data_IF_474667396565
#
_entry.id   IF_474667396565
#
_cell.length_a   1.000
_cell.length_b   1.000
_cell.length_c   1.000
_cell.angle_alpha   90.00
_cell.angle_beta   90.00
_cell.angle_gamma   90.00
#
_symmetry.space_group_name_H-M   'P 1'
#
loop_
_entity.id
_entity.type
_entity.pdbx_description
1 polymer ?
#
# COMPACT_ATOMS: atom_id res chain seq x y z
N UNK A 1 -2.54 17.07 22.57
CA UNK A 1 -2.03 17.50 20.70
C UNK A 1 -1.11 15.86 20.30
N UNK A 2 -1.89 15.17 19.81
CA UNK A 2 -1.34 14.00 19.47
C UNK A 2 -0.28 14.49 18.15
N UNK A 3 1.12 14.61 18.29
CA UNK A 3 1.82 14.38 17.35
C UNK A 3 1.88 13.67 16.67
N UNK A 4 1.22 13.57 15.35
CA UNK A 4 1.72 12.56 14.33
C UNK A 4 2.76 12.60 13.85
N UNK A 5 3.55 11.85 14.26
CA UNK A 5 4.90 11.24 13.81
C UNK A 5 5.12 10.31 12.55
N UNK A 6 4.93 11.52 11.54
CA UNK A 6 4.99 10.76 10.32
C UNK A 6 6.23 10.19 9.76
N UNK A 7 6.83 8.96 9.79
CA UNK A 7 7.79 8.46 9.16
C UNK A 7 8.01 7.90 8.37
N UNK A 8 8.98 8.87 7.47
CA UNK A 8 9.27 8.53 5.81
C UNK A 8 10.26 7.39 5.75
N UNK A 9 9.59 6.36 5.22
CA UNK A 9 10.31 5.26 4.76
C UNK A 9 10.98 5.14 3.54
N UNK A 10 12.14 5.22 2.92
CA UNK A 10 12.27 5.45 1.76
C UNK A 10 12.51 4.20 0.89
N UNK A 11 12.00 2.75 -0.17
CA UNK A 11 12.42 1.95 -0.41
C UNK A 11 13.43 1.92 -1.32
N UNK A 12 14.49 0.81 -0.91
CA UNK A 12 15.73 0.35 -1.71
C UNK A 12 15.24 0.17 -2.79
N UNK A 13 16.17 0.27 -4.29
CA UNK A 13 16.69 -0.13 -5.56
C UNK A 13 15.91 -1.69 -5.31
N UNK A 14 16.35 -2.22 -4.69
CA UNK A 14 16.14 -3.45 -4.32
C UNK A 14 14.66 -4.14 -4.61
N UNK A 15 14.14 -3.46 -3.65
CA UNK A 15 12.23 -3.29 -3.62
C UNK A 15 12.26 -2.99 -4.78
N UNK A 16 12.26 -2.09 -5.27
CA UNK A 16 11.53 -0.94 -6.53
C UNK A 16 11.79 -1.75 -7.68
N UNK A 17 12.91 -2.84 -7.82
CA UNK A 17 12.44 -3.93 -9.11
C UNK A 17 12.32 -5.26 -8.56
N UNK A 18 11.82 -5.48 -7.40
CA UNK A 18 11.53 -7.14 -6.38
C UNK A 18 10.27 -7.29 -7.16
N UNK A 19 9.96 -8.10 -6.14
CA UNK A 19 8.97 -9.18 -6.05
C UNK A 19 7.73 -8.06 -5.20
N UNK A 20 6.08 -8.67 -5.80
CA UNK A 20 4.91 -8.29 -4.69
C UNK A 20 5.53 -8.42 -3.37
N UNK A 21 5.81 -9.59 -2.77
CA UNK A 21 5.97 -10.20 -1.64
C UNK A 21 7.44 -9.48 -0.81
N UNK A 22 7.56 -8.90 -1.10
CA UNK A 22 8.86 -7.65 -0.58
C UNK A 22 8.45 -6.27 0.16
N UNK A 23 7.83 -5.68 -1.26
CA UNK A 23 7.21 -4.92 -0.59
C UNK A 23 6.24 -4.92 0.25
N UNK A 24 5.13 -5.72 0.36
CA UNK A 24 4.16 -5.48 0.90
C UNK A 24 4.86 -6.34 2.73
N UNK A 25 5.67 -7.28 2.78
CA UNK A 25 6.47 -7.33 4.00
C UNK A 25 7.41 -6.34 4.17
N UNK A 26 7.71 -5.46 3.70
CA UNK A 26 8.32 -4.25 4.23
C UNK A 26 6.79 -3.27 4.58
N UNK A 27 6.34 -2.98 3.93
CA UNK A 27 4.87 -1.76 4.19
C UNK A 27 4.40 -2.57 5.78
N UNK A 28 4.27 -3.80 5.51
CA UNK A 28 3.82 -4.11 6.98
C UNK A 28 4.83 -4.09 8.13
N UNK A 29 5.83 -4.47 8.09
CA UNK A 29 6.90 -4.14 8.81
C UNK A 29 7.05 -2.70 9.87
N UNK A 30 7.25 -1.64 8.43
CA UNK A 30 6.85 -0.29 8.70
C UNK A 30 5.66 0.34 9.30
N UNK A 31 4.62 -0.65 9.42
CA UNK A 31 3.22 -0.24 9.28
C UNK A 31 2.71 -0.37 11.14
N UNK A 32 2.77 0.42 11.67
CA UNK A 32 1.69 0.46 13.24
C UNK A 32 0.82 0.24 13.32
N UNK A 33 0.17 -0.94 14.17
CA UNK A 33 -1.26 -1.86 14.01
C UNK A 33 -2.45 -1.04 14.69
N UNK A 34 -2.32 0.02 15.17
CA UNK A 34 -3.15 1.01 15.74
C UNK A 34 -3.95 1.65 15.06
N UNK A 35 -3.41 2.09 13.68
CA UNK A 35 -4.35 3.47 12.89
C UNK A 35 -3.52 3.39 11.61
N UNK A 36 -4.14 2.00 10.71
CA UNK A 36 -3.30 2.40 9.34
C UNK A 36 -4.12 2.51 8.29
N UNK A 37 -4.56 4.01 7.49
CA UNK A 37 -4.87 3.98 6.17
C UNK A 37 -3.97 3.79 5.34
N UNK A 38 -4.14 3.34 4.57
CA UNK A 38 -3.62 2.84 3.12
C UNK A 38 -3.55 4.01 2.19
N UNK A 39 -2.38 4.63 1.71
CA UNK A 39 -2.45 5.37 0.96
C UNK A 39 -1.62 5.11 -0.05
N UNK A 40 -2.56 4.25 -1.26
CA UNK A 40 -1.32 4.19 -2.80
C UNK A 40 -1.52 5.47 -3.57
N UNK A 41 -0.64 6.25 -4.23
CA UNK A 41 -0.54 6.84 -5.11
C UNK A 41 0.35 6.34 -6.44
N UNK A 42 -0.42 5.35 -6.73
CA UNK A 42 -0.01 5.23 -8.51
C UNK A 42 -1.68 4.96 -9.01
N UNK A 43 -1.61 4.56 -10.61
CA UNK A 43 -2.95 4.60 -11.00
C UNK A 43 -3.43 3.58 -10.73
N UNK A 44 -4.27 2.88 -10.31
CA UNK A 44 -4.92 2.13 -9.71
C UNK A 44 -6.71 1.72 -10.01
N UNK A 45 -7.03 1.03 -10.38
CA UNK A 45 -8.67 1.20 -10.79
C UNK A 45 -9.56 0.58 -9.50
N UNK A 46 -10.07 1.42 -8.70
CA UNK A 46 -10.83 1.18 -7.39
C UNK A 46 -12.30 0.86 -8.08
N UNK A 47 -12.71 -0.35 -7.45
CA UNK A 47 -13.99 -0.65 -7.45
C UNK A 47 -14.39 -0.08 -6.34
N UNK A 48 -14.06 -0.69 -5.17
CA UNK A 48 -14.49 -0.42 -3.75
C UNK A 48 -13.81 0.56 -3.12
N UNK A 49 -13.97 0.43 -1.72
CA UNK A 49 -13.14 1.36 -0.70
C UNK A 49 -11.88 0.70 0.36
N UNK A 50 -12.13 -0.93 -0.65
CA UNK A 50 -11.14 -1.53 0.41
C UNK A 50 -10.67 -2.81 -0.95
N UNK A 51 -10.56 -2.08 -2.26
CA UNK A 51 -10.26 -2.74 -3.93
C UNK A 51 -9.33 -1.66 -4.07
N UNK A 52 -7.91 -2.38 -4.92
CA UNK A 52 -7.62 -1.16 -5.69
C UNK A 52 -6.81 -2.25 -7.01
N UNK A 53 -6.89 -2.13 -7.90
CA UNK A 53 -6.38 -3.11 -9.07
C UNK A 53 -5.24 -2.25 -9.33
N UNK A 54 -3.58 -1.95 -9.24
CA UNK A 54 -2.97 -1.43 -9.79
C UNK A 54 -2.89 -1.73 -10.97
N UNK A 55 -2.68 -0.63 -12.49
CA UNK A 55 -3.01 -0.59 -13.40
C UNK A 55 -1.22 -0.99 -13.82
N UNK A 56 -0.46 0.53 -13.79
CA UNK A 56 1.09 0.13 -13.93
C UNK A 56 1.44 1.17 -12.96
N UNK A 57 2.89 0.89 -13.02
CA UNK A 57 3.70 1.67 -11.99
C UNK A 57 4.49 2.81 -12.84
N UNK A 58 4.46 3.69 -12.07
CA UNK A 58 5.34 4.99 -12.32
C UNK A 58 6.07 5.30 -11.31
N UNK A 59 6.80 6.77 -11.89
CA UNK A 59 7.95 7.35 -10.79
C UNK A 59 9.35 5.76 -10.78
N UNK A 60 9.72 5.19 -11.71
CA UNK A 60 10.33 4.34 -11.67
C UNK A 60 10.22 3.06 -11.04
N UNK A 61 9.02 2.63 -10.05
CA UNK A 61 9.00 1.19 -9.47
C UNK A 61 8.63 0.45 -10.66
N UNK A 62 9.01 -0.81 -10.35
CA UNK A 62 8.48 -2.36 -11.50
C UNK A 62 8.44 -2.75 -10.95
N UNK A 63 7.46 -3.42 -10.12
CA UNK A 63 7.66 -4.58 -8.88
C UNK A 63 6.75 -5.25 -9.60
N UNK A 64 7.21 -6.63 -9.58
CA UNK A 64 6.67 -7.65 -10.64
C UNK A 64 5.43 -8.77 -9.68
N UNK A 65 4.50 -8.85 -9.89
CA UNK A 65 3.62 -9.83 -9.59
C UNK A 65 2.15 -8.74 -8.91
N UNK A 66 2.86 -6.81 -8.99
CA UNK A 66 1.84 -6.11 -8.51
C UNK A 66 0.73 -5.28 -9.63
N UNK A 67 1.28 -4.87 -10.56
CA UNK A 67 0.45 -4.41 -11.89
C UNK A 67 -0.19 -5.76 -12.39
N UNK A 68 -1.69 -5.56 -12.45
CA UNK A 68 -2.71 -5.93 -12.65
C UNK A 68 -3.69 -6.77 -11.48
N UNK A 69 -3.05 -6.35 -10.53
CA UNK A 69 -3.63 -7.44 -9.33
C UNK A 69 -3.90 -6.19 -8.61
N UNK A 70 -5.02 -7.07 -8.10
CA UNK A 70 -5.16 -6.43 -6.39
C UNK A 70 -4.67 -5.71 -4.93
N UNK A 71 -4.20 -4.83 -5.15
CA UNK A 71 -3.11 -4.61 -4.28
C UNK A 71 -3.49 -4.72 -2.36
N UNK A 72 -5.13 -4.09 -2.38
CA UNK A 72 -5.57 -4.39 -1.18
C UNK A 72 -5.62 -5.95 -0.55
N UNK A 73 -6.00 -6.58 -1.72
CA UNK A 73 -5.61 -7.93 -1.45
C UNK A 73 -4.67 -8.77 -0.68
N UNK A 74 -3.29 -8.42 -1.93
CA UNK A 74 -1.82 -8.72 -1.56
C UNK A 74 -1.48 -7.71 -0.20
N UNK A 75 -1.92 -6.67 0.22
CA UNK A 75 -1.42 -6.28 1.58
C UNK A 75 -2.22 -7.07 3.02
N UNK A 76 -3.41 -7.31 2.60
CA UNK A 76 -4.08 -7.81 3.63
C UNK A 76 -3.70 -9.80 4.10
N UNK A 77 -3.42 -9.92 2.76
CA UNK A 77 -2.42 -11.40 2.97
C UNK A 77 -1.22 -11.33 3.70
N UNK A 78 -0.64 -10.14 3.24
CA UNK A 78 0.79 -10.01 4.22
C UNK A 78 0.68 -9.25 5.46
N UNK A 79 -0.32 -8.70 5.95
CA UNK A 79 -0.60 -8.48 6.72
C UNK A 79 -1.36 -10.03 7.92
N UNK A 80 -2.13 -10.50 7.26
CA UNK A 80 -2.53 -12.00 7.93
C UNK A 80 -1.38 -12.73 7.87
N UNK A 81 -0.14 -13.23 7.06
CA UNK A 81 0.48 -13.93 7.08
C UNK A 81 1.86 -13.55 8.28
N UNK A 82 1.69 -12.13 9.18
CA UNK A 82 2.39 -11.85 10.26
C UNK A 82 1.94 -11.40 11.73
N UNK A 83 0.32 -12.46 11.34
CA UNK A 83 -0.89 -11.91 12.61
C UNK A 83 -0.91 -10.91 13.17
N UNK A 84 -0.91 -9.86 12.77
CA UNK A 84 -0.87 -8.56 12.89
C UNK A 84 -2.44 -7.66 13.05
N UNK A 85 -2.22 -7.28 13.77
CA UNK A 85 -3.62 -6.69 14.43
C UNK A 85 -3.60 -5.42 13.59
N UNK A 86 -3.72 -5.13 12.61
CA UNK A 86 -3.23 -4.35 11.93
C UNK A 86 -4.89 -4.81 10.85
N UNK A 87 -5.97 -3.32 10.73
CA UNK A 87 -7.09 -3.47 9.92
C UNK A 87 -7.11 -2.27 9.01
N UNK A 88 -7.02 -3.02 7.20
CA UNK A 88 -6.71 -2.26 6.23
C UNK A 88 -8.38 -1.87 6.57
N UNK A 89 -8.64 0.10 6.53
CA UNK A 89 -9.66 0.76 7.03
C UNK A 89 -10.02 1.45 5.81
N UNK A 90 -8.71 1.83 4.63
CA UNK A 90 -9.35 2.15 3.39
C UNK A 90 -8.08 2.46 2.58
N UNK A 91 -8.71 2.07 1.56
CA UNK A 91 -7.22 2.12 0.56
C UNK A 91 -8.18 3.24 -0.35
N UNK A 92 -6.96 3.70 -0.52
CA UNK A 92 -7.02 5.70 -0.70
C UNK A 92 -5.98 6.43 -2.11
N UNK A 93 -6.79 6.09 -3.36
CA UNK A 93 -5.86 6.60 -4.46
C UNK A 93 -5.50 7.82 -4.89
N UNK A 94 -3.90 8.92 -4.54
CA UNK A 94 -4.05 9.66 -4.68
C UNK A 94 -4.72 10.85 -5.78
N UNK A 95 -5.12 10.03 -6.86
CA UNK A 95 -5.38 10.70 -8.19
C UNK A 95 -7.46 10.40 -7.90
N UNK A 96 -7.67 9.35 -7.26
CA UNK A 96 -9.37 10.10 -6.36
C UNK A 96 -9.46 10.82 -5.49
N UNK A 97 -8.64 10.91 -4.50
CA UNK A 97 -8.58 11.49 -3.54
C UNK A 97 -8.96 13.47 -3.38
N UNK A 98 -8.90 13.83 -4.48
CA UNK A 98 -8.91 15.49 -5.13
C UNK A 98 -10.53 15.17 -4.76
N UNK A 99 -11.37 14.57 -4.81
CA UNK A 99 -12.73 14.83 -4.74
C UNK A 99 -13.27 15.20 -3.15
N UNK A 100 -12.03 14.84 -2.16
CA UNK A 100 -13.00 14.94 -0.89
C UNK A 100 -12.55 15.77 -0.01
N UNK A 101 -12.56 17.49 0.20
CA UNK A 101 -12.31 17.80 0.73
C UNK A 101 -13.53 19.30 1.16
#
# INVERSE_FOLDING_TARGET
MDDVTQDQYRITDDIKTGKAEQLWSFTVQMTNPFRSGFTFSYPASQQFVDQGVLQTWTKGLDISGVEGEDVAAQLKEAIGKRDLPIRLVAFINDTTGAMIA
#
